data_IF_199508645132
#
_entry.id   IF_199508645132
#
_cell.length_a   1.000
_cell.length_b   1.000
_cell.length_c   1.000
_cell.angle_alpha   90.00
_cell.angle_beta   90.00
_cell.angle_gamma   90.00
#
_symmetry.space_group_name_H-M   'P 1'
#
loop_
_entity.id
_entity.type
_entity.pdbx_description
1 polymer ?
#
# COMPACT_ATOMS: atom_id res chain seq x y z
N UNK A 1 -9.62 0.59 16.01
CA UNK A 1 -9.08 0.95 14.85
C UNK A 1 -8.21 -0.14 14.47
N UNK A 2 -8.53 -0.61 12.99
CA UNK A 2 -7.55 -1.09 12.36
C UNK A 2 -6.76 -0.34 11.46
N UNK A 3 -5.13 -1.38 11.12
CA UNK A 3 -3.98 -1.23 10.75
C UNK A 3 -3.91 -0.84 9.45
N UNK A 4 -3.72 -0.57 8.59
CA UNK A 4 -3.68 -0.57 6.92
C UNK A 4 -2.12 -0.19 6.81
N UNK A 5 -1.82 -1.69 5.86
CA UNK A 5 -0.60 -1.39 5.60
C UNK A 5 -0.28 -0.49 4.23
N UNK A 6 0.50 0.22 4.14
CA UNK A 6 0.93 1.11 2.67
C UNK A 6 2.23 0.66 2.16
N UNK A 7 1.62 -0.17 0.94
CA UNK A 7 3.02 -0.59 0.19
C UNK A 7 3.36 0.15 -0.59
N UNK A 8 4.95 0.34 -1.35
CA UNK A 8 5.47 0.69 -2.46
C UNK A 8 5.75 -0.32 -3.19
N UNK A 9 5.16 -0.60 -4.05
CA UNK A 9 5.26 -1.47 -5.46
C UNK A 9 6.20 -0.94 -6.26
N UNK A 10 7.64 -1.50 -6.33
CA UNK A 10 8.68 -0.97 -7.82
C UNK A 10 8.16 -2.30 -8.40
N UNK A 11 8.90 -1.49 -9.81
CA UNK A 11 9.72 -2.34 -10.48
C UNK A 11 10.63 -4.17 -10.07
N UNK A 12 11.47 -3.73 -9.42
CA UNK A 12 12.32 -4.55 -8.53
C UNK A 12 11.70 -5.32 -6.85
N UNK A 13 11.31 -4.31 -6.34
CA UNK A 13 10.58 -5.27 -5.20
C UNK A 13 9.76 -4.23 -4.73
N UNK A 14 8.79 -5.06 -3.50
CA UNK A 14 8.23 -3.82 -2.53
C UNK A 14 8.51 -3.62 -1.47
N UNK A 15 8.13 -2.67 -0.97
CA UNK A 15 8.83 -2.09 0.39
C UNK A 15 7.17 -1.39 1.07
N UNK A 16 7.33 -1.81 2.68
CA UNK A 16 6.36 -0.80 3.73
C UNK A 16 6.70 0.26 3.31
N UNK A 17 6.10 1.05 3.28
CA UNK A 17 6.04 2.61 2.70
C UNK A 17 5.63 3.29 4.05
N UNK A 18 4.11 3.12 5.04
CA UNK A 18 3.84 3.15 6.12
C UNK A 18 2.96 2.72 6.37
N UNK A 19 2.47 2.46 7.90
CA UNK A 19 1.47 1.99 8.65
C UNK A 19 0.06 3.41 8.87
N UNK A 20 -1.31 3.45 8.89
CA UNK A 20 -2.01 3.97 8.81
C UNK A 20 -3.10 3.28 9.75
N UNK A 21 -3.70 3.66 10.71
CA UNK A 21 -4.34 3.45 12.37
C UNK A 21 -5.69 4.55 11.24
N UNK A 22 -6.73 3.36 11.15
CA UNK A 22 -8.16 3.83 10.69
C UNK A 22 -8.97 3.17 10.78
N UNK A 23 -10.58 3.34 10.81
CA UNK A 23 -11.67 2.88 10.79
C UNK A 23 -12.08 1.77 9.80
N UNK A 24 -11.71 2.42 8.55
CA UNK A 24 -12.11 1.52 7.26
C UNK A 24 -10.96 1.60 6.38
N UNK A 25 -10.79 1.03 5.01
CA UNK A 25 -9.98 1.10 3.94
C UNK A 25 -10.19 2.12 3.16
N UNK A 26 -11.15 2.76 3.11
CA UNK A 26 -11.79 4.33 2.18
C UNK A 26 -11.06 5.07 3.38
N UNK A 27 -11.12 5.06 4.45
CA UNK A 27 -10.25 6.30 5.53
C UNK A 27 -9.09 6.48 5.38
N UNK A 28 -8.56 5.04 5.28
CA UNK A 28 -6.90 4.81 5.29
C UNK A 28 -6.41 4.97 3.94
N UNK A 29 -7.12 4.93 2.72
CA UNK A 29 -7.06 5.45 1.68
C UNK A 29 -7.12 6.99 1.32
N UNK A 30 -7.86 7.61 2.23
CA UNK A 30 -7.93 9.29 2.00
C UNK A 30 -6.89 9.89 2.83
N UNK A 31 -6.62 9.18 4.22
CA UNK A 31 -5.20 9.40 4.74
C UNK A 31 -4.28 9.62 4.45
N UNK A 32 -4.02 8.00 3.33
CA UNK A 32 -2.32 8.12 2.55
C UNK A 32 -2.57 8.93 1.62
N UNK A 33 -3.75 9.70 0.67
CA UNK A 33 -3.94 10.51 -0.40
C UNK A 33 -3.55 11.73 -0.12
N UNK A 34 -3.98 12.19 1.05
CA UNK A 34 -4.10 13.55 1.91
C UNK A 34 -2.64 13.97 2.27
N UNK A 35 -1.96 12.69 2.87
CA UNK A 35 -0.64 13.08 3.84
C UNK A 35 0.67 12.64 2.58
N UNK A 36 0.33 11.69 2.14
CA UNK A 36 1.69 11.47 0.92
C UNK A 36 1.33 11.47 -0.63
N UNK A 37 0.43 12.53 -0.91
CA UNK A 37 -0.07 13.18 -1.91
C UNK A 37 1.74 13.47 -3.12
N UNK A 38 2.59 14.17 -2.42
CA UNK A 38 3.67 14.33 -3.23
C UNK A 38 4.15 12.58 -3.44
N UNK A 39 4.32 11.92 -2.46
CA UNK A 39 4.83 10.98 -3.19
C UNK A 39 4.33 9.77 -3.97
N UNK A 40 2.93 9.61 -4.23
CA UNK A 40 2.18 9.17 -5.29
C UNK A 40 2.46 10.15 -6.35
N UNK A 41 2.33 11.47 -6.15
CA UNK A 41 2.73 12.22 -7.58
C UNK A 41 3.90 11.73 -7.92
N UNK A 42 4.69 11.64 -7.20
CA UNK A 42 6.32 11.53 -7.87
C UNK A 42 6.50 9.69 -8.11
N UNK A 43 5.74 8.96 -8.36
CA UNK A 43 5.43 8.06 -8.49
C UNK A 43 6.16 8.15 -9.81
N UNK A 44 7.01 6.37 -9.98
CA UNK A 44 7.35 6.15 -11.58
C UNK A 44 6.85 5.58 -12.22
N UNK A 45 6.84 5.60 -13.94
CA UNK A 45 5.77 4.55 -14.48
C UNK A 45 6.31 2.98 -13.95
N UNK A 46 5.01 2.19 -13.72
CA UNK A 46 5.50 0.95 -13.10
C UNK A 46 5.36 0.92 -11.76
N UNK A 47 5.12 2.15 -11.01
CA UNK A 47 5.53 2.05 -9.36
C UNK A 47 3.88 2.31 -9.35
N UNK A 48 3.68 1.55 -7.72
CA UNK A 48 2.23 1.31 -7.56
C UNK A 48 2.21 1.77 -5.73
N UNK A 49 1.31 2.09 -5.37
CA UNK A 49 1.29 1.87 -3.79
C UNK A 49 -0.35 1.13 -3.62
N UNK A 50 -0.14 0.08 -2.49
CA UNK A 50 -1.00 -0.63 -2.46
C UNK A 50 -1.19 -0.79 -0.85
N UNK A 51 -2.77 -0.47 -0.64
CA UNK A 51 -3.29 0.12 0.87
C UNK A 51 -3.99 -1.32 0.85
N UNK A 52 -4.25 -1.61 2.01
CA UNK A 52 -5.02 -2.86 2.61
C UNK A 52 -4.60 -3.18 4.27
N UNK A 53 -5.79 -4.02 4.70
CA UNK A 53 -5.72 -4.22 5.53
C UNK A 53 -4.72 -4.82 6.19
N UNK A 54 -4.06 -4.54 7.79
CA UNK A 54 -3.13 -5.41 8.38
C UNK A 54 -3.51 -6.48 9.14
N UNK A 55 -4.12 -7.47 8.41
CA UNK A 55 -4.42 -8.72 9.27
C UNK A 55 -2.86 -10.22 9.22
N UNK A 56 -2.28 -9.55 10.63
CA UNK A 56 -1.59 -10.44 10.89
C UNK A 56 0.20 -9.51 10.74
N UNK A 57 1.03 -10.14 10.80
CA UNK A 57 2.37 -9.81 10.32
C UNK A 57 2.37 -9.89 8.21
N UNK A 58 3.17 -8.47 7.97
CA UNK A 58 3.24 -8.39 6.82
C UNK A 58 4.59 -9.76 6.30
N UNK A 59 4.14 -9.89 5.52
CA UNK A 59 4.72 -11.36 4.69
C UNK A 59 5.67 -10.75 3.17
N UNK A 60 6.54 -10.96 3.00
CA UNK A 60 7.28 -10.91 1.91
C UNK A 60 7.66 -12.55 0.89
N UNK A 61 7.78 -12.60 -0.04
CA UNK A 61 8.41 -13.69 -0.96
C UNK A 61 9.69 -13.61 -1.16
N UNK A 62 10.51 -14.27 -1.89
CA UNK A 62 11.93 -14.70 -2.53
C UNK A 62 12.39 -13.65 -3.57
N UNK A 63 11.27 -12.75 -4.14
CA UNK A 63 11.69 -11.33 -4.29
C UNK A 63 11.68 -10.06 -3.75
N UNK A 64 11.18 -10.56 -2.36
CA UNK A 64 10.71 -8.93 -1.81
C UNK A 64 9.37 -8.80 -2.12
N UNK A 65 8.37 -9.43 -2.49
CA UNK A 65 6.87 -9.10 -3.25
C UNK A 65 6.10 -9.51 -2.02
N UNK A 66 5.28 -8.36 -1.43
CA UNK A 66 4.70 -8.31 -0.53
C UNK A 66 3.98 -9.93 -0.99
N UNK A 67 3.31 -10.63 0.20
CA UNK A 67 2.36 -11.52 0.27
C UNK A 67 1.02 -10.95 0.36
N UNK A 68 0.27 -10.28 -0.43
CA UNK A 68 -0.95 -10.29 -0.62
C UNK A 68 -2.10 -10.62 0.33
N UNK A 69 -3.09 -10.00 0.77
CA UNK A 69 -3.79 -11.02 1.68
C UNK A 69 -5.15 -11.51 0.80
N UNK A 70 -4.75 -12.54 1.57
CA UNK A 70 -5.85 -13.71 0.54
C UNK A 70 -7.18 -13.58 0.86
N UNK A 71 -8.06 -12.52 1.76
CA UNK A 71 -9.17 -12.10 2.16
C UNK A 71 -9.18 -10.37 2.48
N UNK A 72 -9.54 -9.79 2.02
CA UNK A 72 -10.42 -8.15 2.57
C UNK A 72 -10.27 -7.84 1.26
N UNK A 73 -10.27 -6.18 1.33
CA UNK A 73 -10.81 -5.32 0.29
C UNK A 73 -9.14 -4.64 0.37
N UNK A 74 -8.55 -3.97 -0.94
CA UNK A 74 -7.22 -3.58 -1.34
C UNK A 74 -7.24 -2.45 -2.29
N UNK A 75 -6.54 -1.31 -1.89
CA UNK A 75 -6.99 -0.02 -2.64
C UNK A 75 -5.37 -0.22 -3.25
N UNK A 76 -5.56 0.50 -4.88
CA UNK A 76 -4.17 0.24 -5.66
C UNK A 76 -3.84 1.52 -6.41
N UNK A 77 -3.46 2.36 -6.31
CA UNK A 77 -2.66 3.63 -6.80
C UNK A 77 -1.83 3.24 -7.65
N UNK A 78 -1.82 2.95 -9.26
CA UNK A 78 -0.88 3.48 -10.46
C UNK A 78 -0.94 4.05 -11.17
N UNK A 79 0.19 4.19 -11.24
CA UNK A 79 1.21 5.60 -12.75
C UNK A 79 1.15 5.03 -13.79
N UNK A 80 -0.43 4.82 -14.26
CA UNK A 80 -0.60 4.42 -15.85
C UNK A 80 0.18 5.80 -17.08
N UNK A 81 1.29 5.49 -17.03
CA UNK A 81 2.11 6.73 -17.93
C UNK A 81 1.75 7.94 -18.28
#
# INVERSE_FOLDING_TARGET
MEKFYVIKRTIGKDEQFIVIDAMSLDEADAIFLVRHKGDKDAMKKGEEFLVFEANGELKFDENNRVELPIKGEMMIHKKLS
#
